data_IF_891945295783
#
_entry.id   IF_891945295783
#
_cell.length_a   1.000
_cell.length_b   1.000
_cell.length_c   1.000
_cell.angle_alpha   90.00
_cell.angle_beta   90.00
_cell.angle_gamma   90.00
#
_symmetry.space_group_name_H-M   'P 1'
#
loop_
_entity.id
_entity.type
_entity.pdbx_description
1 polymer ?
#
# COMPACT_ATOMS: atom_id res chain seq x y z
N UNK A 1 4.40 -20.38 -14.01
CA UNK A 1 4.99 -20.73 -12.88
C UNK A 1 5.13 -19.74 -11.96
N UNK A 2 4.50 -18.74 -11.35
CA UNK A 2 4.63 -17.57 -10.61
C UNK A 2 5.11 -18.12 -8.73
N UNK A 3 6.26 -17.64 -9.06
CA UNK A 3 7.02 -18.37 -7.26
C UNK A 3 5.74 -17.42 -6.85
N UNK A 4 5.63 -17.62 -5.21
CA UNK A 4 5.71 -16.66 -4.91
C UNK A 4 6.63 -16.44 -3.63
N UNK A 5 7.30 -15.28 -4.34
CA UNK A 5 8.67 -14.90 -4.06
C UNK A 5 8.06 -14.71 -2.67
N UNK A 6 8.38 -14.71 -1.82
CA UNK A 6 8.26 -14.25 -0.38
C UNK A 6 10.01 -14.09 -0.20
N UNK A 7 10.21 -12.63 -0.19
CA UNK A 7 11.64 -12.49 -0.56
C UNK A 7 12.21 -13.26 1.09
N UNK A 8 12.88 -14.46 0.79
CA UNK A 8 13.73 -15.55 1.49
C UNK A 8 15.31 -13.86 1.58
N UNK A 9 14.86 -12.88 2.47
CA UNK A 9 15.64 -12.40 3.25
C UNK A 9 16.25 -12.79 4.36
N UNK A 10 18.06 -12.82 3.87
CA UNK A 10 18.80 -12.92 5.30
C UNK A 10 18.45 -12.48 6.80
N UNK A 11 18.73 -13.39 7.55
CA UNK A 11 18.92 -12.63 8.79
C UNK A 11 19.85 -11.88 9.10
N UNK A 12 19.38 -10.62 9.30
CA UNK A 12 20.82 -9.81 10.21
C UNK A 12 20.97 -10.09 10.97
N UNK A 13 22.14 -10.53 11.57
CA UNK A 13 23.24 -10.56 12.54
C UNK A 13 23.56 -10.10 13.15
N UNK A 14 24.19 -9.91 14.07
CA UNK A 14 25.15 -8.29 14.31
C UNK A 14 26.25 -8.31 13.80
N UNK A 15 27.11 -9.34 13.56
CA UNK A 15 27.98 -9.16 12.55
C UNK A 15 27.93 -9.50 11.06
N UNK A 16 26.73 -9.05 10.55
CA UNK A 16 27.02 -9.25 8.99
C UNK A 16 27.10 -8.59 8.54
N UNK A 17 27.83 -8.80 7.34
CA UNK A 17 28.63 -7.39 6.49
C UNK A 17 27.32 -7.18 5.87
N UNK A 18 27.11 -5.56 6.04
CA UNK A 18 25.90 -4.71 5.35
C UNK A 18 25.73 -5.00 3.63
N UNK A 19 27.06 -4.68 3.10
CA UNK A 19 27.09 -4.54 1.96
C UNK A 19 27.29 -5.90 0.94
N UNK A 20 26.92 -6.79 1.16
CA UNK A 20 26.81 -8.11 0.62
C UNK A 20 25.01 -8.76 0.53
N UNK A 21 24.43 -7.36 1.47
CA UNK A 21 22.94 -7.76 1.31
C UNK A 21 22.69 -7.03 0.43
N UNK A 22 21.76 -8.00 -0.62
CA UNK A 22 21.06 -7.53 -1.91
C UNK A 22 19.39 -7.22 -1.52
N UNK A 23 19.27 -6.19 -1.80
CA UNK A 23 17.38 -6.13 -1.89
C UNK A 23 17.38 -5.23 -3.21
N UNK A 24 16.77 -6.61 -4.22
CA UNK A 24 16.27 -6.18 -5.71
C UNK A 24 17.85 -6.22 -6.13
N UNK A 25 17.72 -4.84 -7.21
CA UNK A 25 19.25 -4.76 -7.55
C UNK A 25 19.80 -3.90 -7.14
N UNK A 26 19.52 -3.50 -5.86
CA UNK A 26 20.27 -2.30 -4.53
C UNK A 26 21.10 -3.25 -3.65
N UNK A 27 21.99 -2.80 -2.95
CA UNK A 27 22.88 -2.86 -1.69
C UNK A 27 21.73 -2.64 -0.39
N UNK A 28 21.93 -3.10 0.69
CA UNK A 28 21.62 -2.48 1.83
C UNK A 28 21.28 -1.09 2.25
N UNK A 29 22.93 -1.01 1.60
CA UNK A 29 23.42 0.45 2.05
C UNK A 29 22.96 1.85 1.47
N UNK A 30 22.41 1.10 0.32
CA UNK A 30 21.88 2.47 -0.99
C UNK A 30 20.71 3.16 -0.44
N UNK A 31 21.00 3.86 -0.65
CA UNK A 31 19.63 5.18 -0.44
C UNK A 31 18.76 4.94 -0.75
N UNK A 32 18.52 4.24 -2.21
CA UNK A 32 17.23 3.93 -3.24
C UNK A 32 17.69 2.30 -3.15
N UNK A 33 16.53 1.73 -2.67
CA UNK A 33 16.17 0.07 -2.79
C UNK A 33 15.27 0.20 -3.97
N UNK A 34 15.81 -0.69 -5.07
CA UNK A 34 15.07 -0.98 -6.44
C UNK A 34 14.47 -2.71 -6.08
N UNK A 35 13.36 -2.40 -6.23
CA UNK A 35 11.95 -3.48 -6.17
C UNK A 35 11.88 -4.04 -7.22
N UNK A 36 11.63 -3.65 -8.40
CA UNK A 36 11.52 -3.97 -9.86
C UNK A 36 11.58 -5.43 -9.95
N UNK A 37 12.46 -5.96 -9.42
CA UNK A 37 12.97 -7.80 -9.54
C UNK A 37 11.65 -8.32 -9.05
N UNK A 38 10.97 -7.53 -8.22
CA UNK A 38 9.95 -8.48 -7.21
C UNK A 38 8.46 -7.57 -7.56
N UNK A 39 8.38 -6.83 -8.49
CA UNK A 39 7.19 -5.94 -8.71
C UNK A 39 7.19 -6.37 -10.13
N UNK A 40 5.95 -7.72 -10.63
CA UNK A 40 5.82 -8.11 -11.95
C UNK A 40 4.63 -7.28 -12.24
N UNK A 41 4.05 -6.75 -12.14
CA UNK A 41 2.20 -5.82 -12.34
C UNK A 41 2.70 -5.22 -13.38
N UNK A 42 2.54 -5.46 -14.36
CA UNK A 42 2.55 -4.28 -15.45
C UNK A 42 2.27 -2.71 -15.71
N UNK A 43 1.44 -2.76 -14.46
CA UNK A 43 0.36 -1.40 -14.41
C UNK A 43 1.27 -0.58 -12.82
N UNK A 44 2.12 -1.31 -12.47
CA UNK A 44 2.65 -0.41 -11.75
C UNK A 44 3.62 1.05 -12.21
N UNK A 45 3.25 1.87 -11.61
CA UNK A 45 4.31 3.13 -11.79
C UNK A 45 5.61 2.92 -11.61
N UNK A 46 6.67 3.83 -12.47
CA UNK A 46 8.16 3.13 -12.20
C UNK A 46 8.16 3.64 -10.70
N UNK A 47 7.85 4.52 -11.03
CA UNK A 47 8.45 5.60 -9.14
C UNK A 47 8.08 5.10 -7.77
N UNK A 48 7.04 3.95 -8.41
CA UNK A 48 6.28 3.13 -7.06
C UNK A 48 7.49 1.58 -6.55
N UNK A 49 8.08 1.53 -7.61
CA UNK A 49 8.73 0.19 -7.90
C UNK A 49 10.47 0.68 -6.87
N UNK A 50 10.41 1.69 -6.27
CA UNK A 50 11.73 2.12 -5.31
C UNK A 50 11.03 2.51 -3.90
N UNK A 51 11.91 2.10 -2.99
CA UNK A 51 12.02 2.49 -1.51
C UNK A 51 13.37 3.52 -1.61
N UNK A 52 12.79 4.60 -0.72
CA UNK A 52 13.89 5.94 -0.97
C UNK A 52 13.61 6.16 0.50
N UNK A 53 15.16 6.20 0.99
CA UNK A 53 15.94 6.76 2.24
C UNK A 53 16.45 8.17 2.09
N UNK A 54 16.33 8.90 1.20
CA UNK A 54 17.11 10.27 0.81
C UNK A 54 16.72 11.14 2.01
N UNK A 55 15.53 11.33 1.95
CA UNK A 55 14.20 12.20 2.92
C UNK A 55 15.28 11.96 4.15
N UNK A 56 15.67 11.08 4.86
CA UNK A 56 16.33 10.93 6.25
C UNK A 56 17.78 11.45 6.20
N UNK A 57 18.11 12.73 6.82
CA UNK A 57 19.88 12.68 6.70
C UNK A 57 20.33 12.48 8.00
N UNK A 58 19.95 12.16 9.21
CA UNK A 58 20.23 11.68 10.32
C UNK A 58 20.70 10.07 9.97
N UNK A 59 21.88 9.25 10.11
CA UNK A 59 22.30 7.91 9.71
C UNK A 59 21.59 7.39 10.57
N UNK A 60 21.48 7.44 11.95
CA UNK A 60 21.00 6.54 13.17
C UNK A 60 19.50 6.41 12.89
N UNK A 61 18.58 7.22 12.50
CA UNK A 61 17.32 7.22 12.42
C UNK A 61 16.98 6.55 10.91
N UNK A 62 17.71 7.25 9.86
CA UNK A 62 17.79 6.17 8.69
C UNK A 62 18.37 4.35 8.90
N UNK A 63 19.02 4.36 9.40
CA UNK A 63 19.47 2.62 9.50
C UNK A 63 18.41 2.40 10.53
N UNK A 64 17.71 2.71 11.27
CA UNK A 64 16.38 2.13 12.41
C UNK A 64 15.28 1.52 10.85
N UNK A 65 14.93 2.99 10.20
CA UNK A 65 13.82 2.57 8.97
C UNK A 65 14.36 1.56 8.23
N UNK A 66 15.95 1.88 7.94
CA UNK A 66 16.30 0.58 6.74
C UNK A 66 15.80 -0.79 7.33
N UNK A 67 16.14 -1.24 8.31
CA UNK A 67 16.37 -2.24 9.19
C UNK A 67 14.69 -2.37 9.32
N UNK A 68 13.59 -1.90 9.55
CA UNK A 68 11.95 -1.81 9.40
C UNK A 68 11.83 -2.50 8.13
N UNK A 69 12.12 -1.66 7.14
CA UNK A 69 12.29 -1.65 5.66
C UNK A 69 12.12 -3.64 5.29
N UNK A 70 13.53 -3.39 5.57
CA UNK A 70 14.00 -4.82 5.50
C UNK A 70 13.19 -6.13 6.20
N UNK A 71 13.34 -5.73 7.23
CA UNK A 71 12.37 -7.02 8.32
C UNK A 71 10.75 -6.69 7.52
N UNK A 72 9.71 -5.65 7.03
CA UNK A 72 9.07 -5.62 6.82
C UNK A 72 8.91 -6.36 4.98
N UNK A 73 10.23 -6.39 4.06
CA UNK A 73 10.17 -7.02 2.79
C UNK A 73 9.93 -8.28 2.90
N UNK A 74 10.28 -9.01 4.03
CA UNK A 74 10.60 -10.68 4.38
C UNK A 74 8.85 -10.87 4.47
N UNK A 75 8.19 -10.21 4.68
CA UNK A 75 6.34 -10.50 5.47
C UNK A 75 5.01 -9.81 4.65
N UNK A 76 5.69 -8.77 3.82
CA UNK A 76 4.47 -8.21 3.17
C UNK A 76 4.84 -7.71 1.82
N UNK A 77 3.77 -7.59 1.06
CA UNK A 77 4.29 -7.14 -0.77
C UNK A 77 5.28 -5.84 -0.32
N UNK A 78 6.00 -6.08 -1.61
CA UNK A 78 7.12 -5.00 -1.68
C UNK A 78 6.35 -3.14 -1.85
N UNK A 79 5.44 -3.17 -2.39
CA UNK A 79 4.21 -1.69 -2.45
C UNK A 79 3.93 -1.81 -1.23
N UNK A 80 3.90 -2.36 -0.32
CA UNK A 80 3.05 -1.83 0.78
C UNK A 80 4.11 -1.34 1.75
N UNK A 81 5.13 -1.81 1.69
CA UNK A 81 6.22 -1.69 2.82
C UNK A 81 6.87 -0.20 2.27
N UNK A 82 7.22 0.21 0.93
CA UNK A 82 7.37 0.93 -0.21
C UNK A 82 6.32 2.20 0.31
N UNK A 83 4.95 1.54 0.51
CA UNK A 83 4.10 3.26 0.28
C UNK A 83 4.33 3.86 2.07
N UNK A 84 4.55 2.23 3.21
CA UNK A 84 5.08 3.18 4.74
C UNK A 84 6.28 3.84 4.92
N UNK A 85 7.30 3.65 3.81
CA UNK A 85 8.12 4.54 3.81
C UNK A 85 8.25 5.57 3.40
N UNK A 86 7.42 5.53 2.16
CA UNK A 86 7.96 6.90 1.22
C UNK A 86 6.46 7.75 1.17
N UNK A 87 5.38 7.56 1.77
CA UNK A 87 4.10 8.02 2.05
C UNK A 87 3.90 8.38 3.07
N UNK A 88 3.96 6.96 4.20
CA UNK A 88 3.70 6.92 5.34
C UNK A 88 4.53 7.97 6.42
N UNK A 89 5.74 7.54 6.23
CA UNK A 89 7.03 7.69 7.44
C UNK A 89 7.10 9.38 7.42
N UNK A 90 7.10 9.68 6.05
CA UNK A 90 7.83 11.29 5.51
C UNK A 90 7.45 12.09 6.62
N UNK A 91 6.15 12.57 7.47
CA UNK A 91 5.86 13.77 7.78
C UNK A 91 6.28 13.49 9.94
N UNK A 92 6.78 12.42 9.80
CA UNK A 92 7.17 11.84 11.43
C UNK A 92 8.59 11.98 10.93
N UNK A 93 9.73 11.77 9.85
CA UNK A 93 11.06 12.88 9.84
C UNK A 93 10.78 13.67 9.90
N UNK A 94 10.43 14.48 9.41
CA UNK A 94 9.95 15.98 9.12
C UNK A 94 9.86 16.70 10.57
N UNK A 95 8.83 15.91 11.46
CA UNK A 95 8.59 16.65 13.04
C UNK A 95 9.67 15.72 13.57
N UNK A 96 10.67 15.17 13.64
CA UNK A 96 11.86 14.80 14.35
C UNK A 96 12.75 15.96 13.69
N UNK A 97 12.81 16.32 12.45
CA UNK A 97 13.92 17.30 12.04
C UNK A 97 13.33 18.67 12.57
N UNK A 98 12.10 18.82 12.75
CA UNK A 98 12.07 20.56 13.37
C UNK A 98 12.39 20.28 15.01
N UNK A 99 11.85 19.28 15.59
CA UNK A 99 11.99 19.01 17.02
C UNK A 99 13.81 18.73 17.54
N UNK A 100 14.65 18.65 16.60
CA UNK A 100 15.97 18.23 17.09
C UNK A 100 16.32 16.62 17.75
N UNK A 101 15.21 15.81 17.05
CA UNK A 101 15.34 14.48 17.32
C UNK A 101 16.01 13.58 15.87
N UNK A 102 17.45 12.97 16.29
CA UNK A 102 18.01 12.99 15.60
C UNK A 102 18.05 11.21 15.37
N UNK A 103 17.45 10.56 16.26
CA UNK A 103 17.59 8.96 16.62
C UNK A 103 15.91 8.56 16.60
N UNK A 104 15.68 7.72 16.60
CA UNK A 104 14.19 6.93 16.84
C UNK A 104 14.51 6.60 18.66
N UNK A 105 15.70 6.49 19.07
CA UNK A 105 15.92 6.15 20.61
C UNK A 105 15.48 6.86 21.33
N UNK A 106 16.21 8.26 20.79
CA UNK A 106 15.78 9.76 21.38
C UNK A 106 14.19 9.88 21.83
N UNK A 107 13.40 9.52 20.71
CA UNK A 107 11.80 10.06 20.85
C UNK A 107 11.55 9.46 22.08
N UNK A 108 11.00 10.03 22.32
CA UNK A 108 9.87 10.05 24.12
C UNK A 108 8.60 9.76 23.85
N UNK A 109 7.52 9.51 24.50
CA UNK A 109 6.03 9.66 24.86
C UNK A 109 5.45 10.50 23.93
N UNK A 110 6.41 11.46 24.86
CA UNK A 110 5.38 13.31 24.69
C UNK A 110 5.59 13.51 23.57
N UNK A 111 7.05 13.14 22.55
CA UNK A 111 7.26 14.03 20.97
C UNK A 111 6.44 12.36 20.30
N UNK A 112 5.97 11.59 20.96
CA UNK A 112 4.68 10.56 19.85
C UNK A 112 3.43 11.67 20.12
N UNK A 113 3.02 11.73 21.17
CA UNK A 113 1.77 12.42 21.12
C UNK A 113 2.08 13.91 20.44
N UNK A 114 2.70 14.86 20.74
CA UNK A 114 3.03 16.04 19.74
C UNK A 114 3.01 15.94 18.59
N UNK A 115 3.71 14.88 17.78
CA UNK A 115 3.62 14.70 16.72
C UNK A 115 1.94 14.60 16.29
N UNK A 116 1.37 13.21 17.08
CA UNK A 116 -0.02 13.63 16.86
C UNK A 116 -0.77 15.38 16.46
N UNK A 117 -0.44 16.17 17.65
CA UNK A 117 -1.41 17.27 17.81
C UNK A 117 -0.56 17.98 16.24
N UNK A 118 0.68 18.07 15.99
CA UNK A 118 0.95 18.18 15.13
C UNK A 118 0.46 18.33 13.60
N UNK A 119 0.61 17.04 13.67
CA UNK A 119 -0.35 16.62 12.19
C UNK A 119 -1.61 16.84 12.42
N UNK A 120 -2.31 17.45 13.23
CA UNK A 120 -4.04 17.52 13.44
C UNK A 120 -4.33 19.21 13.04
N UNK A 121 -3.22 20.05 13.98
CA UNK A 121 -3.32 21.04 14.57
C UNK A 121 -2.89 21.91 13.12
N UNK A 122 -1.86 21.58 13.12
CA UNK A 122 -0.52 22.61 11.97
C UNK A 122 -0.80 21.96 10.78
N UNK A 123 -0.61 20.65 10.33
CA UNK A 123 -0.78 19.81 8.57
C UNK A 123 -1.94 19.89 8.88
N UNK A 124 -3.17 19.75 9.82
CA UNK A 124 -4.75 19.45 9.12
C UNK A 124 -4.82 18.16 8.24
N UNK A 125 -4.09 16.99 8.85
CA UNK A 125 -4.32 15.84 7.76
C UNK A 125 -5.43 15.16 7.71
N UNK A 126 -6.46 14.38 7.04
CA UNK A 126 -7.41 13.79 7.13
C UNK A 126 -7.19 12.34 8.29
N UNK A 127 -7.89 11.91 8.87
CA UNK A 127 -8.12 10.79 9.85
C UNK A 127 -7.35 9.59 9.54
N UNK A 128 -7.60 9.20 8.65
CA UNK A 128 -6.95 8.05 7.56
C UNK A 128 -5.56 8.55 7.86
N UNK A 129 -4.96 9.28 7.10
CA UNK A 129 -3.37 9.84 6.78
C UNK A 129 -3.24 10.12 7.99
N UNK A 130 -3.33 10.44 9.16
CA UNK A 130 -2.66 11.06 10.48
C UNK A 130 -2.46 9.47 10.88
N UNK A 131 -3.45 8.59 11.35
CA UNK A 131 -3.54 7.52 11.76
C UNK A 131 -2.73 6.51 11.42
N UNK A 132 -2.32 6.26 9.53
CA UNK A 132 -1.59 5.69 8.95
C UNK A 132 -0.25 5.69 9.19
N UNK A 133 0.12 7.26 9.44
CA UNK A 133 1.39 7.87 9.66
C UNK A 133 1.98 7.12 10.92
N UNK A 134 1.27 7.77 12.11
CA UNK A 134 1.08 7.07 13.82
C UNK A 134 1.53 5.77 13.50
N UNK A 135 0.75 4.68 12.79
CA UNK A 135 0.46 3.27 13.13
C UNK A 135 2.30 2.66 12.27
N UNK A 136 3.08 3.20 11.72
CA UNK A 136 4.06 2.91 10.98
C UNK A 136 5.05 3.22 11.94
N UNK A 137 5.01 4.76 12.88
CA UNK A 137 5.71 4.88 14.13
C UNK A 137 5.47 3.83 14.91
N UNK A 138 4.32 3.48 15.15
CA UNK A 138 3.93 2.28 16.44
C UNK A 138 4.64 0.88 15.84
N UNK A 139 4.96 0.39 14.55
CA UNK A 139 5.26 -0.75 14.50
C UNK A 139 6.64 -0.55 14.59
N UNK A 140 7.31 0.81 14.05
CA UNK A 140 9.08 0.35 14.22
C UNK A 140 9.46 0.33 15.65
N UNK A 141 8.55 1.09 16.76
CA UNK A 141 9.16 1.14 17.68
C UNK A 141 9.12 -0.03 18.74
N UNK A 142 7.86 -0.47 18.23
CA UNK A 142 7.45 -2.24 18.88
C UNK A 142 8.25 -3.14 18.28
N UNK A 143 8.40 -3.26 17.13
CA UNK A 143 8.63 -3.96 16.69
C UNK A 143 10.62 -4.09 16.87
N UNK A 144 11.35 -3.13 17.18
CA UNK A 144 12.77 -2.28 17.38
C UNK A 144 12.64 -3.16 18.56
N UNK A 145 12.04 -2.24 19.25
CA UNK A 145 12.33 -3.27 20.59
C UNK A 145 12.13 -4.78 20.91
N UNK A 146 11.54 -5.60 20.00
CA UNK A 146 11.12 -7.23 19.82
C UNK A 146 12.66 -7.54 19.76
N UNK A 147 13.26 -6.54 18.23
CA UNK A 147 14.57 -6.99 17.65
C UNK A 147 15.81 -6.16 18.10
N UNK A 148 16.23 -5.70 19.58
CA UNK A 148 16.69 -5.12 19.91
C UNK A 148 17.62 -3.92 19.22
N UNK A 149 16.64 -3.00 18.13
CA UNK A 149 17.12 -2.30 17.37
C UNK A 149 17.53 -0.64 18.35
N UNK A 150 17.70 0.09 17.78
CA UNK A 150 18.08 1.29 18.32
C UNK A 150 16.63 2.28 18.44
N UNK A 151 15.89 1.97 19.40
CA UNK A 151 14.66 2.57 19.54
C UNK A 151 13.98 2.95 21.29
N UNK A 152 12.86 3.86 21.07
CA UNK A 152 12.72 3.89 22.79
C UNK A 152 12.31 3.08 23.34
N UNK A 153 12.66 2.71 24.69
CA UNK A 153 11.64 1.49 25.67
C UNK A 153 10.39 1.71 26.04
N UNK A 154 9.86 2.96 26.03
CA UNK A 154 8.50 3.11 26.53
C UNK A 154 7.68 2.08 25.94
N UNK A 155 6.43 1.80 26.33
CA UNK A 155 5.55 1.50 25.86
C UNK A 155 4.22 2.15 25.55
N UNK A 156 3.61 2.26 24.60
CA UNK A 156 2.70 2.72 24.21
C UNK A 156 1.19 3.02 24.85
N UNK A 157 0.93 3.48 25.74
CA UNK A 157 -0.54 3.28 26.54
C UNK A 157 -1.46 2.84 25.44
N UNK A 158 -2.14 1.91 26.09
CA UNK A 158 -3.98 1.17 24.90
C UNK A 158 -4.56 2.98 24.46
N UNK A 159 -5.01 3.61 25.17
CA UNK A 159 -5.53 5.10 25.06
C UNK A 159 -4.76 5.90 23.88
N UNK A 160 -3.44 5.74 23.93
CA UNK A 160 -2.78 6.64 23.05
C UNK A 160 -2.45 5.92 21.85
N UNK A 161 -2.73 4.78 22.01
CA UNK A 161 -2.41 4.15 20.42
C UNK A 161 -3.07 4.84 19.16
N UNK A 162 -2.33 5.12 17.67
CA UNK A 162 -2.89 5.87 16.69
C UNK A 162 -4.72 5.75 16.38
N UNK A 163 -5.41 3.98 16.47
CA UNK A 163 -6.27 4.17 16.17
C UNK A 163 -7.40 4.59 17.40
N UNK A 164 -6.74 5.02 18.80
CA UNK A 164 -7.62 6.02 19.62
C UNK A 164 -7.30 7.07 19.08
N UNK A 165 -6.24 8.09 19.03
CA UNK A 165 -5.92 8.81 18.83
C UNK A 165 -6.84 9.85 17.70
N UNK A 166 -7.00 8.85 16.96
CA UNK A 166 -7.27 9.27 15.14
C UNK A 166 -8.79 8.88 15.40
N UNK A 167 -9.67 8.27 16.37
CA UNK A 167 -11.14 7.74 16.15
C UNK A 167 -11.37 7.02 15.47
N UNK A 168 -10.50 6.30 14.53
CA UNK A 168 -11.11 6.21 12.90
C UNK A 168 -12.08 5.54 13.29
N UNK A 169 -13.06 4.78 14.10
CA UNK A 169 -14.17 3.86 14.14
C UNK A 169 -15.08 4.99 13.72
N UNK A 170 -14.91 6.14 14.67
CA UNK A 170 -16.45 6.89 14.30
C UNK A 170 -15.94 7.88 12.77
N UNK A 171 -14.83 8.33 12.21
CA UNK A 171 -15.04 8.57 11.01
C UNK A 171 -15.28 7.88 10.19
N UNK A 172 -14.64 6.30 9.90
CA UNK A 172 -15.14 5.75 9.22
C UNK A 172 -16.54 5.61 9.34
N UNK A 173 -17.48 5.55 10.16
CA UNK A 173 -19.14 5.97 10.23
C UNK A 173 -19.54 6.66 10.04
N UNK A 174 -19.20 8.39 10.02
CA UNK A 174 -19.28 9.75 9.53
C UNK A 174 -19.14 9.63 7.91
N UNK A 175 -17.24 9.16 7.42
CA UNK A 175 -17.24 9.37 6.20
C UNK A 175 -17.02 8.83 4.96
N UNK A 176 -18.53 7.93 5.35
CA UNK A 176 -18.66 6.86 4.21
C UNK A 176 -18.65 7.17 2.63
N UNK A 177 -17.92 6.48 1.94
CA UNK A 177 -18.35 7.07 0.14
C UNK A 177 -19.91 6.57 -0.04
N UNK A 178 -20.61 7.58 -0.63
CA UNK A 178 -21.81 7.45 -1.12
C UNK A 178 -21.64 6.70 -2.29
N UNK A 179 -22.32 6.08 -2.52
CA UNK A 179 -22.71 5.08 -4.20
C UNK A 179 -23.01 6.39 -4.60
N UNK A 180 -22.43 6.33 -6.01
CA UNK A 180 -22.80 7.39 -7.36
C UNK A 180 -24.22 6.85 -7.36
N UNK A 181 -25.44 8.61 -7.83
CA UNK A 181 -26.33 8.66 -7.61
C UNK A 181 -27.17 8.03 -8.97
N UNK A 182 -27.95 7.37 -8.89
CA UNK A 182 -28.50 6.49 -9.98
C UNK A 182 -28.37 7.42 -11.30
N UNK A 183 -29.01 8.18 -11.05
CA UNK A 183 -28.93 9.37 -12.77
C UNK A 183 -27.64 9.59 -13.25
N UNK A 184 -27.33 9.99 -12.20
CA UNK A 184 -25.04 9.79 -12.79
C UNK A 184 -24.62 8.83 -13.30
N UNK A 185 -25.04 7.63 -12.66
CA UNK A 185 -24.62 5.96 -13.38
C UNK A 185 -25.08 5.98 -14.83
N UNK A 186 -26.56 6.19 -15.25
CA UNK A 186 -27.21 5.99 -15.82
C UNK A 186 -26.57 6.98 -17.01
N UNK A 187 -26.26 8.24 -16.93
CA UNK A 187 -25.64 8.90 -17.82
C UNK A 187 -24.08 8.79 -18.26
N UNK A 188 -23.50 8.33 -16.94
CA UNK A 188 -22.27 8.04 -17.47
C UNK A 188 -22.50 6.68 -18.55
N UNK A 189 -23.22 5.55 -18.36
CA UNK A 189 -23.49 4.24 -19.16
C UNK A 189 -23.97 4.71 -20.52
N UNK A 190 -24.85 5.64 -20.61
CA UNK A 190 -25.42 5.90 -21.55
C UNK A 190 -24.36 6.60 -22.61
N UNK A 191 -23.47 7.84 -21.98
CA UNK A 191 -22.32 8.38 -22.65
C UNK A 191 -21.11 7.17 -23.01
N UNK A 192 -20.95 6.51 -21.81
CA UNK A 192 -19.99 5.20 -22.57
C UNK A 192 -20.81 4.39 -24.11
N UNK A 193 -22.11 3.67 -23.82
CA UNK A 193 -22.23 3.22 -25.17
C UNK A 193 -22.05 4.21 -26.19
N UNK A 194 -22.87 5.36 -26.13
CA UNK A 194 -23.29 5.55 -27.60
C UNK A 194 -22.36 7.20 -28.18
N UNK A 195 -21.69 7.54 -27.20
CA UNK A 195 -20.49 8.84 -27.83
C UNK A 195 -19.02 8.48 -27.42
N UNK A 196 -18.78 7.64 -26.49
CA UNK A 196 -17.17 6.68 -26.48
C UNK A 196 -17.01 6.03 -27.56
N UNK A 197 -15.59 7.29 -28.08
CA UNK A 197 -15.34 6.33 -29.74
C UNK A 197 -14.24 5.46 -29.25
N UNK A 198 -13.26 5.61 -28.47
CA UNK A 198 -12.49 4.67 -27.84
C UNK A 198 -12.70 3.60 -27.56
N UNK A 199 -12.44 2.37 -28.36
CA UNK A 199 -13.08 1.26 -27.72
C UNK A 199 -12.54 0.38 -26.31
N UNK A 200 -11.75 0.61 -25.66
CA UNK A 200 -10.89 0.22 -24.29
C UNK A 200 -11.42 0.80 -23.52
N UNK A 201 -11.66 2.34 -23.44
CA UNK A 201 -12.32 3.04 -22.28
C UNK A 201 -13.99 2.90 -22.43
N UNK A 202 -14.27 2.74 -23.43
CA UNK A 202 -15.85 2.82 -23.69
C UNK A 202 -15.66 0.98 -22.55
N UNK A 203 -14.60 -0.32 -22.95
CA UNK A 203 -15.22 -1.59 -22.67
C UNK A 203 -14.41 -1.55 -20.96
N UNK A 204 -13.77 -0.66 -20.89
CA UNK A 204 -14.03 -0.50 -18.78
C UNK A 204 -14.97 0.29 -18.44
N UNK A 205 -15.63 1.01 -19.02
CA UNK A 205 -16.49 1.50 -18.31
C UNK A 205 -17.73 0.76 -18.53
N UNK A 206 -18.05 0.29 -19.26
CA UNK A 206 -18.95 -1.17 -19.28
C UNK A 206 -19.19 -2.20 -18.41
N UNK A 207 -17.39 -2.53 -18.34
CA UNK A 207 -17.43 -4.02 -17.74
C UNK A 207 -17.52 -3.46 -16.48
N UNK A 208 -16.72 -2.88 -16.03
CA UNK A 208 -16.69 -2.39 -14.25
C UNK A 208 -17.87 -1.97 -14.00
N UNK A 209 -19.21 -1.15 -14.68
CA UNK A 209 -20.38 -0.64 -14.35
C UNK A 209 -21.15 -2.20 -14.04
N UNK A 210 -20.67 -2.96 -14.96
CA UNK A 210 -21.92 -4.40 -15.13
C UNK A 210 -21.86 -5.42 -14.19
N UNK A 211 -20.41 -5.29 -13.53
CA UNK A 211 -19.90 -6.61 -12.96
C UNK A 211 -18.93 -6.17 -11.35
N UNK A 212 -19.17 -4.93 -11.51
CA UNK A 212 -18.29 -4.59 -10.04
C UNK A 212 -16.84 -5.04 -9.99
N UNK A 213 -16.15 -5.48 -11.21
CA UNK A 213 -14.79 -5.48 -10.96
C UNK A 213 -14.20 -4.26 -10.69
N UNK A 214 -12.60 -4.54 -9.70
CA UNK A 214 -12.03 -3.39 -9.65
C UNK A 214 -10.87 -3.31 -10.86
N UNK A 215 -10.66 -1.37 -11.38
CA UNK A 215 -9.83 -1.49 -12.47
C UNK A 215 -8.83 -2.16 -12.76
N UNK A 216 -8.14 -2.37 -11.95
CA UNK A 216 -6.69 -3.34 -12.02
C UNK A 216 -7.51 -4.57 -12.78
N UNK A 217 -8.34 -5.30 -12.08
CA UNK A 217 -8.78 -6.33 -12.46
C UNK A 217 -9.20 -6.80 -14.21
N UNK A 218 -9.92 -5.23 -13.98
CA UNK A 218 -10.80 -4.80 -16.01
C UNK A 218 -9.39 -4.65 -16.70
N UNK A 219 -8.99 -4.16 -16.14
CA UNK A 219 -7.14 -3.92 -17.12
C UNK A 219 -6.69 -4.80 -17.16
N UNK A 220 -6.83 -6.35 -16.14
CA UNK A 220 -6.00 -7.43 -17.30
C UNK A 220 -6.84 -8.81 -17.12
N UNK A 221 -7.74 -7.96 -18.07
CA UNK A 221 -9.26 -9.23 -18.84
C UNK A 221 -7.95 -9.32 -20.32
N UNK A 222 -7.86 -10.14 -20.90
CA UNK A 222 -7.57 -11.35 -21.71
C UNK A 222 -8.40 -11.25 -23.16
N UNK A 223 -7.71 -11.64 -24.59
CA UNK A 223 -8.82 -12.14 -25.59
C UNK A 223 -8.83 -13.08 -25.40
N UNK A 224 -10.26 -14.01 -25.43
CA UNK A 224 -10.98 -15.44 -25.63
C UNK A 224 -11.41 -15.37 -24.11
N UNK A 225 -11.00 -14.25 -23.20
CA UNK A 225 -11.97 -14.74 -21.71
C UNK A 225 -13.57 -15.12 -21.51
N UNK A 226 -13.90 -14.61 -22.75
CA UNK A 226 -15.57 -14.91 -22.48
C UNK A 226 -15.96 -16.34 -23.62
N UNK A 227 -16.88 -17.06 -22.00
CA UNK A 227 -16.84 -18.26 -22.35
C UNK A 227 -18.60 -18.74 -22.23
N UNK A 228 -19.27 -19.82 -22.28
CA UNK A 228 -20.46 -20.27 -22.05
C UNK A 228 -20.53 -21.40 -21.34
N UNK A 229 -21.62 -21.51 -20.16
CA UNK A 229 -21.35 -22.56 -19.82
C UNK A 229 -22.92 -24.00 -20.50
N UNK A 230 -22.25 -24.94 -19.77
CA UNK A 230 -23.65 -25.97 -20.48
C UNK A 230 -24.89 -25.38 -20.07
N UNK A 231 -25.36 -24.47 -19.68
CA UNK A 231 -26.53 -24.16 -19.10
C UNK A 231 -27.17 -23.31 -20.13
N UNK A 232 -26.27 -23.05 -21.09
CA UNK A 232 -26.26 -21.40 -21.82
C UNK A 232 -26.10 -20.10 -21.44
N UNK A 233 -25.62 -19.89 -20.10
CA UNK A 233 -25.24 -18.84 -19.86
C UNK A 233 -23.58 -17.95 -20.07
N UNK A 234 -23.47 -16.68 -20.12
CA UNK A 234 -22.26 -16.29 -20.74
C UNK A 234 -21.53 -15.62 -19.59
N UNK A 235 -20.22 -15.80 -19.65
CA UNK A 235 -19.09 -15.77 -18.32
C UNK A 235 -17.74 -15.16 -18.96
N UNK A 236 -17.29 -14.16 -18.03
CA UNK A 236 -15.70 -13.88 -18.40
C UNK A 236 -14.88 -14.98 -17.52
N UNK A 237 -13.68 -15.05 -17.95
CA UNK A 237 -12.67 -15.60 -16.68
C UNK A 237 -11.73 -14.74 -16.50
N UNK A 238 -11.28 -13.81 -14.91
CA UNK A 238 -11.10 -12.79 -14.37
C UNK A 238 -10.41 -13.56 -13.62
N UNK A 239 -8.60 -12.97 -13.83
CA UNK A 239 -7.71 -13.11 -12.50
C UNK A 239 -7.94 -11.86 -11.65
N UNK A 240 -8.40 -12.50 -10.26
CA UNK A 240 -8.75 -11.55 -8.55
C UNK A 240 -7.54 -11.88 -8.08
N UNK A 241 -6.57 -10.55 -8.06
CA UNK A 241 -5.26 -10.75 -7.66
C UNK A 241 -4.98 -10.10 -6.16
N UNK A 242 -6.04 -9.17 -5.64
CA UNK A 242 -6.35 -8.64 -4.90
C UNK A 242 -6.57 -8.96 -3.41
N UNK A 243 -7.38 -10.00 -3.19
CA UNK A 243 -8.34 -10.21 -2.70
C UNK A 243 -7.59 -12.15 -2.13
N UNK A 244 -6.77 -12.56 -3.36
CA UNK A 244 -6.33 -14.09 -2.93
C UNK A 244 -4.93 -13.74 -2.19
N UNK A 245 -4.86 -14.79 -1.26
CA UNK A 245 -3.39 -15.08 -0.82
C UNK A 245 -2.77 -16.04 -1.16
N UNK A 246 -1.73 -15.81 -2.41
CA UNK A 246 -1.09 -16.91 -2.80
C UNK A 246 -1.06 -16.67 -4.18
N UNK A 247 -1.15 -17.94 -5.31
CA UNK A 247 -1.40 -17.67 -6.72
C UNK A 247 -2.80 -17.27 -7.20
N UNK A 248 -2.70 -16.28 -8.55
CA UNK A 248 -3.50 -15.44 -8.92
C UNK A 248 -5.00 -16.78 -8.85
N UNK A 249 -6.16 -16.55 -8.68
CA UNK A 249 -7.15 -17.68 -9.08
C UNK A 249 -7.91 -16.86 -10.13
N UNK A 250 -8.00 -18.14 -10.96
CA UNK A 250 -8.99 -17.97 -12.49
C UNK A 250 -10.73 -17.51 -11.80
N UNK A 251 -11.37 -16.77 -11.47
CA UNK A 251 -12.49 -16.64 -11.33
C UNK A 251 -13.37 -16.44 -12.40
N UNK A 252 -15.25 -16.97 -12.18
CA UNK A 252 -15.77 -16.78 -13.32
C UNK A 252 -16.73 -15.70 -12.98
N UNK A 253 -16.89 -14.90 -13.99
CA UNK A 253 -17.64 -13.69 -13.63
C UNK A 253 -18.92 -13.60 -14.53
N UNK A 254 -20.24 -13.50 -14.24
CA UNK A 254 -21.82 -13.85 -15.55
C UNK A 254 -21.41 -12.88 -15.52
N UNK A 255 -21.55 -12.42 -16.63
CA UNK A 255 -22.26 -11.18 -17.85
C UNK A 255 -22.97 -11.40 -18.36
N UNK A 256 -23.53 -10.14 -18.80
CA UNK A 256 -25.02 -9.80 -19.72
C UNK A 256 -24.50 -9.76 -21.22
N UNK A 257 -25.43 -9.54 -22.09
CA UNK A 257 -25.17 -9.45 -23.42
C UNK A 257 -24.43 -7.71 -23.60
N UNK A 258 -24.90 -7.03 -22.90
CA UNK A 258 -23.87 -5.79 -23.16
C UNK A 258 -22.67 -6.10 -22.38
N UNK A 259 -21.98 -6.48 -21.75
CA UNK A 259 -20.80 -6.68 -21.61
C UNK A 259 -20.48 -7.90 -22.64
N UNK A 260 -20.73 -8.67 -22.93
CA UNK A 260 -20.29 -9.67 -24.63
C UNK A 260 -20.27 -9.32 -25.44
N UNK A 261 -20.73 -7.82 -26.05
CA UNK A 261 -20.62 -6.97 -27.20
C UNK A 261 -20.07 -6.43 -27.03
N UNK A 262 -19.14 -5.56 -26.11
CA UNK A 262 -18.39 -4.89 -25.97
C UNK A 262 -16.61 -5.18 -26.05
#
# INVERSE_FOLDING_TARGET
MATNLVLQLQVIEPDTDLNIIMIGNSNYNDDVWDLRPFITAKSTKESHKYIRFEYIADVDMKETVKQYAYYKLGKMKPQTVRDYINAKLPMFIEYCSLNGIHSFADVTLEDYLNFNLWMKNDKKVAVGTGNNSCHVVEEIIRIGQIKGWNVPTFHLPKAETANQLWNTRKSMKTNKTKPIPEDVFDKILYHAVHDENDVLTKAGIIIQSQTGLRINEVLSIQEGCVKRTFDGYDYMEVTLGKTEKGEPIIHKVFINELVKNT
#
